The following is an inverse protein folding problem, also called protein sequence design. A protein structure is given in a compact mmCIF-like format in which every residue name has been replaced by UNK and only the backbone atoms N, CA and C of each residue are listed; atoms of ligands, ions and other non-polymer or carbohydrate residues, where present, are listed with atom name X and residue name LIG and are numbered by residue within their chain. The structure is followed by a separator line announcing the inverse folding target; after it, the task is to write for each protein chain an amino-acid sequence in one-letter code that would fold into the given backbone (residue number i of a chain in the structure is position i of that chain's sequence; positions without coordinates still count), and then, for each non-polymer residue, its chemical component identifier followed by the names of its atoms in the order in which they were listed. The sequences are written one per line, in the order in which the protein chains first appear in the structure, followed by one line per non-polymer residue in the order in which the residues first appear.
data_IF_735220804327
#
_entry.id   IF_735220804327
#
_cell.length_a   1.000
_cell.length_b   1.000
_cell.length_c   1.000
_cell.angle_alpha   90.00
_cell.angle_beta   90.00
_cell.angle_gamma   90.00
#
_symmetry.space_group_name_H-M   'P 1'
#
loop_
_entity.id
_entity.type
_entity.pdbx_description
1 polymer ?
#
# COMPACT_ATOMS: atom_id res chain seq x y z
N UNK A 1 19.46 2.84 -11.18
CA UNK A 1 18.19 3.89 -11.49
C UNK A 1 16.75 3.55 -11.34
N UNK A 2 15.87 4.62 -10.87
CA UNK A 2 14.64 4.24 -10.40
C UNK A 2 13.42 5.28 -10.92
N UNK A 3 12.37 4.75 -11.15
CA UNK A 3 11.35 5.72 -11.68
C UNK A 3 10.98 6.65 -10.62
N UNK A 4 10.18 7.82 -11.21
CA UNK A 4 9.89 8.77 -10.09
C UNK A 4 8.26 7.97 -9.14
N UNK A 5 7.69 6.98 -10.34
CA UNK A 5 7.08 6.64 -9.33
C UNK A 5 7.17 5.64 -8.09
N UNK A 6 8.16 4.70 -8.56
CA UNK A 6 9.24 4.22 -7.64
C UNK A 6 9.20 5.08 -6.58
N UNK A 7 10.18 5.82 -6.93
CA UNK A 7 10.65 6.59 -5.82
C UNK A 7 9.33 7.40 -4.51
N UNK A 8 8.37 7.79 -5.17
CA UNK A 8 7.08 8.64 -4.53
C UNK A 8 6.84 7.16 -3.58
N UNK A 9 6.22 5.97 -4.38
CA UNK A 9 6.20 4.66 -3.57
C UNK A 9 7.02 4.76 -2.05
N UNK A 10 8.10 4.51 -2.53
CA UNK A 10 9.28 4.23 -1.22
C UNK A 10 9.59 5.37 0.12
N UNK A 11 9.11 6.60 -0.86
CA UNK A 11 9.46 7.70 0.06
C UNK A 11 7.87 7.40 1.25
N UNK A 12 6.77 7.88 0.63
CA UNK A 12 5.47 7.65 1.51
C UNK A 12 5.72 6.16 2.08
N UNK A 13 6.10 5.48 1.97
CA UNK A 13 6.16 4.37 3.02
C UNK A 13 7.27 4.11 3.94
N UNK A 14 8.55 4.91 3.61
CA UNK A 14 9.08 5.32 4.82
C UNK A 14 8.82 5.87 5.65
N UNK A 15 7.83 6.83 5.49
CA UNK A 15 7.39 7.67 6.47
C UNK A 15 6.40 6.78 7.34
N UNK A 16 5.09 5.76 7.12
CA UNK A 16 4.61 5.22 7.43
C UNK A 16 5.42 4.39 8.12
N UNK A 17 6.72 3.61 7.68
CA UNK A 17 7.12 2.66 8.59
C UNK A 17 8.19 3.58 10.19
N UNK A 18 8.06 4.93 9.95
CA UNK A 18 8.58 5.32 10.92
C UNK A 18 7.46 6.19 12.04
N UNK A 19 6.19 5.96 11.81
CA UNK A 19 5.31 6.34 12.63
C UNK A 19 4.76 4.57 13.12
N UNK A 20 5.23 3.64 12.61
CA UNK A 20 5.14 2.49 13.07
C UNK A 20 6.47 2.38 14.23
N UNK A 21 7.51 2.38 14.16
CA UNK A 21 8.42 2.40 14.95
C UNK A 21 8.43 3.75 15.85
N UNK A 22 7.33 4.81 15.76
CA UNK A 22 7.05 5.66 16.85
C UNK A 22 6.33 4.99 17.92
N UNK A 23 4.91 4.16 17.05
CA UNK A 23 4.35 3.90 17.92
C UNK A 23 5.05 2.57 18.82
N UNK A 24 5.48 1.50 18.01
CA UNK A 24 6.77 0.47 18.67
C UNK A 24 7.67 1.38 20.27
N UNK A 25 7.86 2.42 20.00
CA UNK A 25 8.80 3.12 21.20
C UNK A 25 7.08 3.52 22.45
N UNK A 26 6.54 4.21 21.97
CA UNK A 26 5.32 4.25 22.91
C UNK A 26 4.99 3.21 23.87
N UNK A 27 4.90 1.76 23.19
CA UNK A 27 4.40 0.46 23.51
C UNK A 27 5.47 0.19 24.47
N UNK A 28 7.06 0.17 24.08
CA UNK A 28 7.84 -0.26 24.94
C UNK A 28 8.23 0.28 25.94
N UNK A 29 8.02 1.78 26.00
CA UNK A 29 8.25 2.51 27.64
C UNK A 29 7.39 1.86 28.39
N UNK A 30 7.69 1.15 29.13
CA UNK A 30 6.48 0.93 30.37
C UNK A 30 5.79 2.46 31.45
N UNK A 31 7.05 2.94 31.33
CA UNK A 31 7.18 3.81 32.29
C UNK A 31 5.97 5.47 31.68
N UNK A 32 6.04 5.28 30.23
CA UNK A 32 4.57 6.10 29.54
C UNK A 32 3.86 5.61 30.01
N UNK A 33 3.22 4.79 30.70
CA UNK A 33 2.06 4.33 31.08
C UNK A 33 1.58 3.90 32.76
N UNK A 34 2.77 4.54 33.39
CA UNK A 34 2.13 4.62 34.46
C UNK A 34 1.64 5.88 34.68
N UNK A 35 1.22 6.43 36.28
CA UNK A 35 0.50 7.53 36.25
C UNK A 35 1.52 8.87 36.37
N UNK A 36 2.80 8.74 36.93
CA UNK A 36 3.68 9.80 37.21
C UNK A 36 3.86 10.28 35.41
N UNK A 37 3.57 9.73 34.50
CA UNK A 37 3.94 9.99 33.27
C UNK A 37 4.10 11.33 32.59
N UNK A 38 4.99 12.08 31.67
CA UNK A 38 4.47 13.57 31.36
C UNK A 38 3.85 13.38 30.36
N UNK A 39 3.53 12.19 29.55
CA UNK A 39 2.07 12.38 28.51
C UNK A 39 0.89 12.49 29.45
N UNK A 40 0.59 11.21 30.43
CA UNK A 40 -1.01 11.26 30.81
C UNK A 40 -1.19 12.65 31.87
N UNK A 41 0.23 12.91 32.05
CA UNK A 41 0.18 14.72 33.11
C UNK A 41 -0.62 15.71 32.80
N UNK A 42 -0.49 15.40 31.08
CA UNK A 42 -0.47 16.70 30.66
C UNK A 42 -2.30 16.51 30.14
N UNK A 43 -3.25 15.77 30.25
CA UNK A 43 -4.37 14.88 30.13
C UNK A 43 -5.53 15.82 31.06
N UNK A 44 -6.19 16.95 30.45
CA UNK A 44 -7.14 17.34 31.32
C UNK A 44 -8.54 17.23 30.73
N UNK A 45 -9.81 17.01 31.78
CA UNK A 45 -10.94 16.86 31.05
C UNK A 45 -11.40 17.87 30.59
N UNK A 46 -10.68 19.05 30.23
CA UNK A 46 -10.96 20.36 29.27
C UNK A 46 -10.58 19.67 28.16
N UNK A 47 -9.56 19.33 27.67
CA UNK A 47 -9.13 19.49 26.72
C UNK A 47 -9.08 18.26 25.87
N UNK A 48 -8.95 16.99 26.70
CA UNK A 48 -9.20 15.70 26.28
C UNK A 48 -10.22 14.64 27.24
N UNK A 49 -11.40 14.94 27.15
CA UNK A 49 -12.21 14.32 28.07
C UNK A 49 -12.45 12.80 28.10
N UNK A 50 -12.57 12.29 26.57
CA UNK A 50 -12.21 10.85 25.87
C UNK A 50 -11.17 10.50 27.27
N UNK A 51 -10.16 10.64 26.86
CA UNK A 51 -8.76 10.01 27.50
C UNK A 51 -8.65 10.33 28.85
N UNK A 52 -9.36 11.44 29.03
CA UNK A 52 -9.06 11.48 30.65
C UNK A 52 -9.52 10.87 31.56
N UNK A 53 -11.30 9.94 31.15
CA UNK A 53 -12.12 9.26 31.36
C UNK A 53 -11.22 7.67 31.41
N UNK A 54 -10.45 7.56 30.67
CA UNK A 54 -9.67 6.06 30.44
C UNK A 54 -8.33 6.01 30.87
N UNK A 55 -7.50 7.67 31.64
CA UNK A 55 -6.62 7.45 32.10
C UNK A 55 -6.12 6.85 33.91
N UNK A 56 -7.46 6.39 34.21
CA UNK A 56 -7.71 6.17 35.99
C UNK A 56 -6.81 5.00 36.22
N UNK A 57 -5.90 4.13 35.51
CA UNK A 57 -5.24 2.80 35.99
C UNK A 57 -4.51 2.48 35.00
N UNK A 58 -3.56 2.09 35.56
CA UNK A 58 -2.68 1.04 34.05
C UNK A 58 -3.19 0.54 33.37
N UNK A 59 -4.05 -0.46 33.72
CA UNK A 59 -4.62 -1.59 31.96
C UNK A 59 -5.51 -0.50 31.14
N UNK A 60 -6.09 0.46 31.54
CA UNK A 60 -6.74 1.52 30.48
C UNK A 60 -5.68 2.36 30.03
N UNK A 61 -5.02 2.60 30.92
CA UNK A 61 -3.75 3.11 30.05
C UNK A 61 -3.16 2.11 28.44
N UNK A 62 -2.78 1.08 29.02
CA UNK A 62 -2.40 0.02 28.17
C UNK A 62 -2.95 -0.45 27.16
N UNK A 63 -4.46 -0.40 27.18
CA UNK A 63 -5.70 -0.38 26.65
C UNK A 63 -5.35 0.49 25.08
N UNK A 64 -5.63 2.14 26.10
CA UNK A 64 -5.64 3.29 24.95
C UNK A 64 -4.11 2.72 23.69
N UNK A 65 -3.28 2.89 24.03
CA UNK A 65 -1.76 2.63 23.90
C UNK A 65 -1.44 1.35 22.40
N UNK A 66 -2.11 0.38 22.84
CA UNK A 66 -2.59 -1.27 22.04
C UNK A 66 -3.54 -0.87 21.11
N UNK A 67 -4.36 0.28 21.59
CA UNK A 67 -5.53 0.38 20.41
C UNK A 67 -4.87 1.23 19.27
N UNK A 68 -4.09 2.55 19.54
CA UNK A 68 -3.54 3.60 18.75
C UNK A 68 -2.24 2.91 18.13
N UNK A 69 -1.26 1.72 18.88
CA UNK A 69 -0.50 0.35 17.54
C UNK A 69 -1.19 0.38 16.73
N UNK A 70 -2.01 -0.46 17.12
CA UNK A 70 -3.10 -1.62 16.05
C UNK A 70 -3.66 -0.28 15.06
N UNK A 71 -3.93 0.62 15.68
CA UNK A 71 -4.34 1.65 14.41
C UNK A 71 -3.37 1.74 13.48
N UNK A 72 -2.20 2.37 13.83
CA UNK A 72 -1.21 2.64 13.39
C UNK A 72 -0.73 1.42 12.06
N UNK A 73 -0.57 0.30 12.52
CA UNK A 73 -0.26 -0.77 11.76
C UNK A 73 -1.42 -1.15 10.65
N UNK A 74 -2.32 -1.10 11.08
CA UNK A 74 -3.70 -1.40 10.16
C UNK A 74 -3.61 -0.39 8.73
N UNK A 75 -3.51 1.00 9.16
CA UNK A 75 -2.55 2.01 8.55
C UNK A 75 -2.49 1.94 7.40
N UNK A 76 -0.78 1.75 7.62
CA UNK A 76 0.02 1.12 7.35
C UNK A 76 0.23 0.49 6.18
N UNK A 77 -0.99 -1.35 6.14
CA UNK A 77 -1.32 -2.08 5.72
C UNK A 77 -2.12 -1.73 3.92
N UNK A 78 -2.84 -0.36 4.88
CA UNK A 78 -4.12 0.28 4.33
C UNK A 78 -3.39 0.84 2.96
N UNK A 79 -2.39 1.97 3.62
CA UNK A 79 -1.91 2.71 2.58
C UNK A 79 -0.43 2.40 1.83
N UNK A 80 0.14 1.28 2.34
CA UNK A 80 1.04 0.82 1.20
C UNK A 80 0.18 -0.05 0.09
N UNK A 81 -0.97 -0.14 0.53
CA UNK A 81 -1.92 -0.83 -1.08
C UNK A 81 -2.13 0.15 -1.85
N UNK A 82 -2.67 1.30 -1.00
CA UNK A 82 -3.21 2.45 -2.23
C UNK A 82 -1.69 2.81 -2.57
N UNK A 83 -0.63 3.39 -2.04
CA UNK A 83 0.73 3.61 -3.21
C UNK A 83 1.20 2.32 -3.82
N UNK A 84 0.66 1.29 -3.74
CA UNK A 84 1.17 0.08 -4.72
C UNK A 84 -0.12 0.09 -5.97
N UNK A 85 -1.32 0.80 -5.76
CA UNK A 85 -2.14 1.19 -6.95
C UNK A 85 -2.24 2.56 -7.54
N UNK A 86 -1.47 3.45 -6.65
CA UNK A 86 -0.81 4.40 -7.36
C UNK A 86 -0.13 4.23 -8.59
N UNK A 87 0.99 3.46 -8.07
CA UNK A 87 2.34 3.31 -8.97
C UNK A 87 1.79 2.18 -9.88
N UNK A 88 0.67 1.26 -9.87
CA UNK A 88 -0.12 0.21 -11.05
C UNK A 88 -0.17 1.44 -11.89
N UNK A 89 -0.93 2.66 -11.34
CA UNK A 89 -1.82 3.54 -12.64
C UNK A 89 -0.76 4.20 -13.14
N UNK A 90 0.10 4.80 -12.53
CA UNK A 90 1.60 5.34 -12.98
C UNK A 90 2.47 4.50 -13.78
N UNK A 91 2.14 3.63 -13.65
CA UNK A 91 3.22 2.45 -15.00
C UNK A 91 2.20 2.14 -16.19
N UNK A 92 0.86 2.12 -15.75
CA UNK A 92 -0.12 1.85 -17.11
C UNK A 92 0.12 3.51 -17.97
N UNK A 93 -0.28 4.28 -17.41
CA UNK A 93 0.36 6.06 -18.55
C UNK A 93 1.63 5.75 -18.85
N UNK A 94 2.94 5.71 -18.03
CA UNK A 94 3.85 5.76 -18.66
C UNK A 94 4.39 4.48 -19.34
N UNK A 95 3.78 3.36 -19.58
CA UNK A 95 3.45 2.54 -20.76
C UNK A 95 3.16 2.72 -21.85
N UNK A 96 1.63 3.62 -22.01
CA UNK A 96 1.05 3.85 -23.16
C UNK A 96 1.18 4.88 -23.89
N UNK A 97 2.26 6.14 -23.19
CA UNK A 97 2.87 6.98 -23.57
C UNK A 97 4.39 6.77 -24.45
N UNK A 98 4.63 5.61 -23.80
CA UNK A 98 5.91 4.96 -23.95
C UNK A 98 6.22 3.66 -25.02
N UNK A 99 4.93 3.25 -25.93
CA UNK A 99 5.18 2.26 -26.83
C UNK A 99 4.65 0.97 -26.80
N UNK A 100 3.95 0.42 -25.41
CA UNK A 100 3.20 -0.74 -25.08
C UNK A 100 2.27 -0.51 -26.44
N UNK A 101 1.80 -1.46 -26.44
CA UNK A 101 0.89 -1.48 -27.41
C UNK A 101 -0.35 -1.51 -27.18
N UNK A 102 -1.49 -0.39 -27.76
CA UNK A 102 -2.50 -0.04 -27.55
C UNK A 102 -3.85 -0.96 -27.32
N UNK A 103 -3.42 -2.04 -28.07
CA UNK A 103 -4.81 -3.09 -28.38
C UNK A 103 -4.14 -4.27 -27.24
N UNK A 104 -2.99 -4.10 -26.64
CA UNK A 104 -2.64 -4.76 -25.31
C UNK A 104 -3.15 -4.11 -24.23
N UNK A 105 -2.66 -2.88 -24.20
CA UNK A 105 -3.24 -2.16 -23.08
C UNK A 105 -4.95 -1.79 -23.14
N UNK A 106 -5.72 -1.64 -23.76
CA UNK A 106 -7.19 -1.75 -23.87
C UNK A 106 -7.52 -2.85 -23.68
N UNK A 107 -6.99 -3.67 -24.53
CA UNK A 107 -7.66 -5.34 -24.49
C UNK A 107 -9.02 -5.43 -24.61
N UNK A 108 -9.85 -6.28 -24.03
CA UNK A 108 -11.28 -6.65 -23.27
C UNK A 108 -12.07 -5.45 -23.01
N UNK A 109 -11.59 -4.37 -22.24
CA UNK A 109 -11.59 -2.91 -21.41
C UNK A 109 -12.76 -2.29 -22.48
N UNK A 110 -13.68 -1.36 -22.42
CA UNK A 110 -14.88 -0.37 -22.89
C UNK A 110 -14.25 0.79 -22.02
N UNK A 111 -13.30 1.88 -23.51
CA UNK A 111 -13.30 2.87 -22.81
C UNK A 111 -14.38 4.21 -23.57
N UNK A 112 -15.50 4.58 -22.67
CA UNK A 112 -16.02 5.64 -23.46
C UNK A 112 -15.50 7.37 -23.31
N UNK A 113 -15.56 7.83 -24.59
CA UNK A 113 -15.02 8.92 -24.01
C UNK A 113 -16.14 10.22 -25.06
N UNK A 114 -17.02 11.23 -24.67
CA UNK A 114 -17.57 12.27 -25.30
C UNK A 114 -16.39 12.96 -26.35
N UNK A 115 -17.02 13.38 -27.34
CA UNK A 115 -16.16 14.08 -28.21
C UNK A 115 -15.99 15.21 -27.90
N UNK A 116 -16.67 15.69 -27.50
CA UNK A 116 -16.21 17.09 -26.34
C UNK A 116 -15.51 16.87 -25.68
N UNK A 117 -15.27 16.55 -24.50
CA UNK A 117 -14.20 15.77 -23.66
C UNK A 117 -12.68 15.70 -24.69
N UNK A 118 -12.80 14.71 -25.33
CA UNK A 118 -11.60 14.55 -26.27
C UNK A 118 -11.18 16.21 -27.20
N UNK A 119 -12.47 17.03 -27.13
CA UNK A 119 -11.61 18.14 -28.30
C UNK A 119 -11.13 19.52 -26.93
N UNK A 120 -11.50 18.95 -26.01
CA UNK A 120 -10.96 20.12 -24.75
C UNK A 120 -9.78 19.59 -24.19
N UNK A 121 -9.55 18.42 -24.26
CA UNK A 121 -8.11 18.03 -23.76
C UNK A 121 -6.38 18.81 -24.63
N UNK A 122 -5.64 19.32 -23.99
CA UNK A 122 -4.83 20.74 -24.76
C UNK A 122 -3.61 19.36 -24.83
N UNK A 123 -3.35 18.21 -24.52
CA UNK A 123 -2.48 17.51 -24.87
C UNK A 123 -2.71 16.02 -25.02
N UNK A 124 -2.09 14.85 -26.21
CA UNK A 124 -2.00 13.83 -26.46
C UNK A 124 -1.78 12.79 -24.59
N UNK A 125 -0.96 13.32 -23.77
CA UNK A 125 -1.21 12.52 -22.57
C UNK A 125 -2.43 12.82 -21.81
N UNK A 126 -3.09 14.34 -21.72
CA UNK A 126 -4.05 13.92 -20.94
C UNK A 126 -5.30 13.45 -21.46
N UNK A 127 -5.47 12.51 -23.04
CA UNK A 127 -6.09 11.87 -23.66
C UNK A 127 -6.13 10.52 -22.89
N UNK A 128 -4.14 10.08 -22.80
CA UNK A 128 -4.16 8.64 -22.99
C UNK A 128 -4.37 8.66 -21.32
N UNK A 129 -3.60 9.68 -20.08
CA UNK A 129 -4.18 10.07 -19.06
C UNK A 129 -6.00 9.12 -18.72
N UNK A 130 -6.54 9.79 -19.38
CA UNK A 130 -8.21 9.47 -19.20
C UNK A 130 -8.56 8.40 -19.59
N UNK A 131 -7.89 7.80 -21.06
CA UNK A 131 -7.90 6.25 -20.96
C UNK A 131 -7.80 5.20 -20.17
N UNK A 132 -6.40 5.45 -19.72
CA UNK A 132 -5.53 4.59 -18.88
C UNK A 132 -6.39 4.57 -16.78
N UNK A 133 -6.96 5.58 -16.59
CA UNK A 133 -7.61 6.11 -15.48
C UNK A 133 -8.76 5.11 -15.53
N UNK A 134 -9.59 5.50 -17.11
CA UNK A 134 -11.01 4.36 -16.86
C UNK A 134 -10.78 2.93 -17.20
N UNK A 135 -9.44 2.43 -17.68
CA UNK A 135 -9.23 1.20 -17.68
C UNK A 135 -8.07 0.79 -16.41
N UNK A 136 -7.91 1.29 -15.48
CA UNK A 136 -7.41 1.74 -14.39
C UNK A 136 -8.52 0.79 -13.12
N UNK A 137 -9.89 1.98 -13.38
CA UNK A 137 -10.88 1.67 -12.68
C UNK A 137 -11.54 0.36 -12.77
N UNK A 138 -11.87 0.11 -14.22
CA UNK A 138 -12.32 -1.26 -14.29
C UNK A 138 -10.97 -2.80 -13.94
N UNK A 139 -9.61 -2.42 -14.07
CA UNK A 139 -9.00 -2.85 -13.51
C UNK A 139 -9.12 -3.57 -11.46
N UNK A 140 -9.79 -2.09 -11.13
CA UNK A 140 -9.75 -1.95 -9.57
C UNK A 140 -10.91 -2.97 -9.31
N UNK A 141 -11.93 -2.96 -10.26
CA UNK A 141 -13.04 -3.72 -9.95
C UNK A 141 -12.57 -5.15 -9.67
N UNK A 142 -11.77 -5.68 -10.37
CA UNK A 142 -11.35 -6.69 -10.20
C UNK A 142 -11.07 -7.41 -8.43
N UNK A 143 -11.93 -8.76 -8.77
CA UNK A 143 -12.57 -9.18 -7.01
C UNK A 143 -10.95 -9.83 -6.28
N UNK A 144 -10.01 -9.81 -7.02
CA UNK A 144 -8.56 -10.72 -6.70
C UNK A 144 -7.44 -9.93 -7.03
N UNK A 145 -6.85 -9.84 -5.75
CA UNK A 145 -5.03 -8.88 -6.54
C UNK A 145 -4.49 -9.93 -7.27
N UNK A 146 -4.32 -11.09 -7.21
CA UNK A 146 -3.77 -11.82 -8.19
C UNK A 146 -3.70 -11.76 -9.47
N UNK A 147 -5.31 -11.43 -9.56
CA UNK A 147 -5.97 -11.37 -11.01
C UNK A 147 -5.37 -9.99 -11.16
N UNK A 148 -5.69 -8.88 -10.67
CA UNK A 148 -4.88 -7.38 -11.33
C UNK A 148 -4.02 -7.48 -11.78
N UNK A 149 -2.86 -8.18 -10.67
CA UNK A 149 -1.27 -7.82 -11.01
C UNK A 149 -1.29 -9.17 -12.30
N UNK A 150 -1.83 -9.79 -12.39
CA UNK A 150 -1.74 -10.86 -13.85
C UNK A 150 -2.50 -10.17 -14.82
N UNK A 151 -3.33 -9.13 -14.81
CA UNK A 151 -3.89 -8.26 -15.86
C UNK A 151 -2.66 -7.46 -16.19
N UNK A 152 -2.00 -7.08 -15.31
CA UNK A 152 -1.55 -5.96 -15.11
C UNK A 152 -0.16 -6.28 -16.32
N UNK A 153 0.67 -7.25 -15.66
CA UNK A 153 1.68 -8.06 -16.02
C UNK A 153 1.50 -8.37 -17.68
N UNK A 154 0.40 -8.98 -17.72
CA UNK A 154 -0.24 -9.21 -19.45
C UNK A 154 -0.03 -7.84 -20.29
N UNK A 155 -0.55 -6.99 -20.05
CA UNK A 155 -0.68 -5.35 -20.55
C UNK A 155 0.32 -5.00 -21.14
N UNK A 156 1.22 -4.67 -19.96
CA UNK A 156 2.65 -4.19 -19.99
C UNK A 156 3.45 -5.28 -20.63
N UNK A 157 3.43 -6.06 -20.66
CA UNK A 157 4.49 -7.59 -21.56
C UNK A 157 5.15 -7.63 -20.55
N UNK A 158 5.03 -7.80 -18.76
CA UNK A 158 6.11 -7.76 -17.99
C UNK A 158 6.73 -8.89 -17.61
N UNK A 159 7.96 -9.10 -17.39
CA UNK A 159 8.31 -10.49 -17.45
C UNK A 159 9.11 -10.30 -15.50
N UNK A 160 8.14 -11.01 -14.53
CA UNK A 160 8.41 -11.03 -13.45
C UNK A 160 8.06 -12.02 -12.93
N UNK A 161 9.48 -12.82 -11.64
CA UNK A 161 9.49 -13.87 -11.09
C UNK A 161 7.97 -14.03 -10.39
N UNK A 162 7.53 -14.79 -10.75
CA UNK A 162 6.23 -15.56 -9.95
C UNK A 162 6.42 -15.70 -8.20
N UNK A 163 7.45 -16.05 -7.90
CA UNK A 163 7.41 -15.91 -6.47
C UNK A 163 7.71 -14.72 -5.40
N UNK A 164 7.80 -13.50 -6.63
CA UNK A 164 8.01 -11.96 -6.09
C UNK A 164 6.53 -11.78 -5.97
N UNK A 165 5.87 -12.07 -6.73
CA UNK A 165 4.17 -11.86 -6.80
C UNK A 165 3.47 -12.59 -5.38
N UNK A 166 4.05 -13.96 -5.66
CA UNK A 166 3.23 -15.05 -4.24
C UNK A 166 4.40 -14.40 -2.84
N UNK A 167 5.09 -13.74 -2.71
CA UNK A 167 5.77 -13.82 -1.57
C UNK A 167 4.86 -12.05 -1.11
N UNK A 168 4.27 -11.31 -2.39
CA UNK A 168 4.13 -9.83 -1.58
C UNK A 168 2.64 -10.36 -1.79
N UNK A 169 1.49 -11.10 -2.25
CA UNK A 169 0.17 -11.59 -2.17
C UNK A 169 -0.53 -11.30 -0.92
N UNK A 170 0.03 -12.19 0.26
CA UNK A 170 -0.52 -12.00 1.26
C UNK A 170 -0.90 -11.25 2.14
N UNK A 171 0.26 -9.98 1.91
CA UNK A 171 0.27 -8.42 2.47
C UNK A 171 -0.48 -7.91 1.78
N UNK A 172 -0.88 -7.59 0.46
CA UNK A 172 -1.77 -6.94 -0.52
C UNK A 172 -3.29 -7.43 -0.50
N UNK A 173 -3.49 -8.55 0.18
CA UNK A 173 -4.85 -9.51 0.23
C UNK A 173 -5.46 -9.08 1.67
N UNK A 174 -4.78 -8.88 2.76
CA UNK A 174 -4.83 -8.47 3.71
C UNK A 174 -5.35 -7.08 4.45
N UNK A 175 -4.89 -6.44 2.93
CA UNK A 175 -5.90 -5.09 3.44
C UNK A 175 -7.54 -5.43 3.64
N UNK A 176 -8.51 -6.12 2.20
CA UNK A 176 -9.49 -6.47 2.51
C UNK A 176 -9.74 -6.76 3.70
N UNK A 177 -9.30 -7.82 4.95
CA UNK A 177 -9.56 -8.23 6.14
C UNK A 177 -9.80 -7.40 6.83
N UNK A 178 -8.69 -6.37 7.10
CA UNK A 178 -8.99 -5.25 7.81
C UNK A 178 -10.13 -4.30 7.44
N UNK A 179 -10.02 -3.96 6.25
CA UNK A 179 -11.23 -3.13 5.85
C UNK A 179 -12.63 -3.45 6.17
N UNK A 180 -12.92 -5.13 6.28
CA UNK A 180 -14.57 -5.76 5.82
C UNK A 180 -14.86 -6.81 7.37
N UNK A 181 -13.75 -7.19 7.78
CA UNK A 181 -13.73 -8.33 9.16
C UNK A 181 -12.63 -8.25 10.24
N UNK A 182 -12.39 -7.00 10.63
CA UNK A 182 -11.68 -6.42 11.86
C UNK A 182 -10.39 -7.07 11.95
N UNK A 183 -9.90 -7.48 10.76
CA UNK A 183 -8.52 -8.30 10.79
C UNK A 183 -8.71 -9.69 11.24
N UNK A 184 -10.06 -10.38 11.35
CA UNK A 184 -10.17 -11.88 11.62
C UNK A 184 -10.27 -12.72 9.72
N UNK A 185 -9.16 -13.19 9.38
CA UNK A 185 -9.03 -14.39 8.20
C UNK A 185 -9.95 -15.09 8.26
N UNK A 186 -10.80 -15.73 6.94
CA UNK A 186 -11.40 -16.73 6.93
C UNK A 186 -10.41 -17.98 7.15
N UNK A 187 -10.95 -18.88 6.40
CA UNK A 187 -10.23 -20.55 6.56
C UNK A 187 -9.64 -20.31 5.29
N UNK A 188 -10.32 -19.92 4.22
CA UNK A 188 -9.63 -20.44 2.79
C UNK A 188 -8.19 -19.21 2.76
N UNK A 189 -8.49 -18.15 3.30
CA UNK A 189 -6.82 -17.46 3.22
C UNK A 189 -6.06 -18.05 4.31
N UNK A 190 -6.60 -18.73 5.12
CA UNK A 190 -5.23 -19.24 6.25
C UNK A 190 -4.72 -20.36 5.56
N UNK A 191 -5.53 -21.69 4.87
CA UNK A 191 -5.21 -22.61 3.93
C UNK A 191 -3.81 -22.12 2.68
N UNK A 192 -4.81 -21.02 2.25
CA UNK A 192 -3.56 -19.94 1.17
C UNK A 192 -2.66 -19.39 1.47
N UNK A 193 -2.46 -18.82 3.27
CA UNK A 193 -1.32 -18.33 3.45
C UNK A 193 -1.07 -18.97 5.08
N UNK A 194 -0.60 -19.68 5.10
CA UNK A 194 -0.45 -20.66 6.64
C UNK A 194 0.65 -20.36 7.14
N UNK A 195 1.83 -19.70 6.50
CA UNK A 195 2.67 -18.53 7.32
C UNK A 195 2.42 -17.21 8.02
N UNK A 196 0.95 -17.10 7.43
CA UNK A 196 0.27 -15.79 8.42
C UNK A 196 0.15 -16.03 10.07
N UNK A 197 0.55 -15.30 10.97
CA UNK A 197 0.27 -15.63 12.56
C UNK A 197 -1.32 -14.81 12.91
N UNK A 198 -1.67 -15.55 14.17
CA UNK A 198 -2.80 -14.89 14.56
C UNK A 198 -2.37 -14.62 15.74
N UNK A 199 -3.36 -13.89 16.75
CA UNK A 199 -3.28 -13.41 17.90
C UNK A 199 -4.38 -13.99 18.63
N UNK A 200 -4.27 -13.64 19.83
CA UNK A 200 -5.27 -14.94 21.18
C UNK A 200 -6.72 -14.61 20.19
N UNK A 201 -7.25 -13.74 20.04
CA UNK A 201 -8.30 -13.35 19.10
C UNK A 201 -8.59 -13.60 18.02
N UNK A 202 -7.91 -14.61 17.43
CA UNK A 202 -7.89 -14.86 15.91
C UNK A 202 -7.65 -14.02 15.36
N UNK A 203 -6.74 -13.16 14.99
CA UNK A 203 -7.24 -11.45 14.19
C UNK A 203 -5.59 -11.95 13.99
N UNK A 204 -5.21 -11.27 12.63
CA UNK A 204 -3.93 -11.26 11.78
C UNK A 204 -2.91 -10.13 13.12
N UNK A 205 -1.82 -11.07 13.53
CA UNK A 205 -0.88 -10.30 14.55
C UNK A 205 -0.37 -9.32 13.99
N UNK A 206 -0.71 -8.09 14.22
CA UNK A 206 0.70 -7.08 13.66
C UNK A 206 1.81 -6.39 14.16
N UNK A 207 2.91 -6.18 14.14
CA UNK A 207 3.79 -6.19 14.85
C UNK A 207 5.45 -5.60 14.04
N UNK A 208 6.36 -5.52 14.33
CA UNK A 208 7.32 -4.38 13.56
C UNK A 208 7.94 -5.59 12.61
N UNK A 209 7.71 -6.99 12.72
CA UNK A 209 8.13 -8.09 11.93
C UNK A 209 7.35 -8.10 10.60
N UNK A 210 6.01 -8.52 11.31
CA UNK A 210 5.39 -8.26 10.55
C UNK A 210 5.05 -6.91 8.71
N UNK A 211 4.76 -5.82 9.85
CA UNK A 211 5.26 -4.56 9.03
C UNK A 211 6.58 -4.85 8.21
N UNK A 212 7.39 -4.48 8.52
CA UNK A 212 9.13 -5.25 8.05
C UNK A 212 8.96 -6.41 6.91
N UNK A 213 8.18 -7.56 7.25
CA UNK A 213 7.77 -8.35 5.63
C UNK A 213 7.28 -7.89 4.79
N UNK A 214 6.33 -7.18 5.01
CA UNK A 214 5.54 -6.77 4.72
C UNK A 214 5.48 -5.91 3.23
N UNK A 215 6.49 -4.87 3.45
CA UNK A 215 7.09 -4.29 3.36
C UNK A 215 8.42 -4.60 2.52
N UNK A 216 9.42 -5.67 2.81
CA UNK A 216 10.57 -6.11 2.43
C UNK A 216 9.28 -6.89 0.62
N UNK A 217 8.31 -7.77 1.08
CA UNK A 217 7.99 -7.89 -0.05
C UNK A 217 7.40 -7.50 -0.94
N UNK A 218 6.53 -6.22 -0.77
CA UNK A 218 5.99 -5.64 -1.97
C UNK A 218 6.73 -4.68 -2.38
N UNK A 219 8.03 -4.04 -1.58
CA UNK A 219 9.24 -3.55 -2.36
C UNK A 219 9.81 -3.93 -3.57
N UNK A 220 10.24 -5.46 -3.27
CA UNK A 220 10.51 -6.51 -3.84
C UNK A 220 10.10 -6.35 -5.14
N UNK A 221 8.72 -6.89 -5.29
CA UNK A 221 7.96 -7.09 -6.04
C UNK A 221 7.82 -5.29 -7.50
N UNK A 222 7.91 -4.45 -6.28
CA UNK A 222 7.66 -3.03 -7.08
C UNK A 222 8.81 -2.86 -7.89
N UNK A 223 10.10 -2.79 -7.21
CA UNK A 223 11.36 -3.05 -7.63
C UNK A 223 11.61 -3.72 -9.39
N UNK A 224 11.14 -5.03 -9.00
CA UNK A 224 11.35 -6.20 -10.13
C UNK A 224 10.32 -5.62 -11.71
N UNK A 225 9.32 -4.75 -10.54
CA UNK A 225 8.27 -4.20 -11.88
C UNK A 225 9.41 -3.21 -12.71
N UNK A 226 9.60 -1.92 -11.71
CA UNK A 226 10.25 -0.62 -12.29
C UNK A 226 11.44 -1.26 -13.34
N UNK A 227 12.04 -1.98 -12.21
CA UNK A 227 13.40 -2.64 -13.40
C UNK A 227 13.10 -3.15 -14.97
N UNK A 228 12.19 -4.25 -14.94
CA UNK A 228 11.58 -4.31 -16.46
C UNK A 228 10.78 -3.20 -16.77
N UNK A 229 10.06 -2.11 -16.54
CA UNK A 229 9.27 -1.01 -17.21
C UNK A 229 10.71 -0.38 -17.86
N UNK A 230 11.98 -0.28 -17.15
CA UNK A 230 13.02 0.70 -17.72
C UNK A 230 13.53 0.16 -18.71
N UNK A 231 14.08 -1.46 -18.24
CA UNK A 231 14.64 -1.89 -19.45
C UNK A 231 13.68 -1.74 -20.78
N UNK A 232 12.67 -2.06 -20.70
CA UNK A 232 11.54 -2.09 -21.84
C UNK A 232 11.71 -0.62 -22.53
N UNK A 233 12.20 0.16 -22.20
CA UNK A 233 12.14 2.03 -22.22
C UNK A 233 10.40 2.21 -22.13
N UNK A 234 9.76 1.48 -21.27
CA UNK A 234 8.34 1.86 -21.29
C UNK A 234 8.25 3.31 -20.23
N UNK A 235 9.60 4.01 -19.77
CA UNK A 235 9.43 5.26 -18.69
C UNK A 235 10.24 5.79 -19.31
N UNK A 236 10.10 6.98 -19.69
CA UNK A 236 10.78 7.89 -20.08
C UNK A 236 12.18 8.49 -19.41
N UNK A 237 13.27 8.96 -20.26
CA UNK A 237 14.63 8.77 -19.42
C UNK A 237 14.22 10.29 -18.60
N UNK A 238 13.52 11.39 -18.92
CA UNK A 238 13.38 12.59 -18.01
C UNK A 238 12.90 12.01 -16.53
N UNK A 239 12.24 11.31 -16.29
CA UNK A 239 11.45 10.15 -15.07
C UNK A 239 12.69 9.96 -14.32
N UNK A 240 14.08 9.12 -14.72
CA UNK A 240 14.90 8.67 -14.32
C UNK A 240 15.63 9.52 -13.37
N UNK A 241 15.99 9.04 -12.49
CA UNK A 241 17.36 9.50 -11.23
C UNK A 241 17.87 8.38 -11.15
N UNK A 242 19.56 8.70 -10.94
CA UNK A 242 20.53 7.71 -10.57
C UNK A 242 20.49 8.05 -8.66
N UNK A 243 20.46 6.64 -8.63
CA UNK A 243 20.28 6.65 -6.77
C UNK A 243 21.68 6.86 -6.52
N UNK A 244 21.86 8.08 -6.17
CA UNK A 244 23.31 8.30 -5.65
C UNK A 244 23.24 8.14 -4.10
N UNK A 245 24.28 6.59 -4.00
CA UNK A 245 24.04 5.92 -2.59
C UNK A 245 24.56 7.22 -1.81
N UNK A 246 23.55 7.11 -0.69
CA UNK A 246 23.70 8.01 0.31
C UNK A 246 24.14 6.83 1.50
#
# INVERSE_FOLDING_TARGET
MSSKGYRRFKSRLEYFRTDNEVAEIIVQNKELLKGSDVIFNKVTMEKHPLLYNRTNNANSRKLVVNHLRKTIYVSFIKDMYEEVTEYIRYILQEGAMNGVDPRRLVGEHNVNMKANEILSMSTKREIIQSIMDQIFQQLENERSTITLISKIKNKLGLTIEQQLVDDALPFLEIRHIFVHSDGKPNSAFLEKYPTIQLDEHHRILLNSTFAKKAYDAVNNLLIAIDNDMISKNYISASEFKYMTKI
#
